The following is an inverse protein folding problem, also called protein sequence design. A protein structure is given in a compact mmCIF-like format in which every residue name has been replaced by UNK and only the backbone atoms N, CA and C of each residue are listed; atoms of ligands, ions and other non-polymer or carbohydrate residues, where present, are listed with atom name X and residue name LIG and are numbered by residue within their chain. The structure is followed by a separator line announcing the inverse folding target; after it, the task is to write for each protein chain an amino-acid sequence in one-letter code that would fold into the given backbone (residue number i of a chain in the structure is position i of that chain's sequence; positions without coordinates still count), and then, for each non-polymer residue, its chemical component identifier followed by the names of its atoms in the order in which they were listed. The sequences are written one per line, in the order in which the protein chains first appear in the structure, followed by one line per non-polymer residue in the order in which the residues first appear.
data_IF_183369613752
#
_entry.id   IF_183369613752
#
_cell.length_a   1.000
_cell.length_b   1.000
_cell.length_c   1.000
_cell.angle_alpha   90.00
_cell.angle_beta   90.00
_cell.angle_gamma   90.00
#
_symmetry.space_group_name_H-M   'P 1'
#
loop_
_entity.id
_entity.type
_entity.pdbx_description
1 polymer ?
#
# COMPACT_ATOMS: atom_id res chain seq x y z
N UNK A 1 -16.46 12.76 -14.57
CA UNK A 1 -16.15 13.80 -15.30
C UNK A 1 -14.57 12.67 -15.55
N UNK A 2 -13.56 13.19 -16.54
CA UNK A 2 -12.68 12.79 -16.83
C UNK A 2 -11.66 12.98 -15.63
N UNK A 3 -10.90 11.97 -15.06
CA UNK A 3 -9.74 11.73 -14.27
C UNK A 3 -8.75 12.53 -14.89
N UNK A 4 -7.68 13.04 -13.42
CA UNK A 4 -6.61 13.44 -13.85
C UNK A 4 -5.29 13.03 -14.85
N UNK A 5 -5.75 11.48 -15.25
CA UNK A 5 -5.12 11.06 -15.91
C UNK A 5 -5.74 10.29 -17.20
N UNK A 6 -6.80 11.16 -17.79
CA UNK A 6 -7.47 10.48 -18.65
C UNK A 6 -6.79 10.72 -20.32
N UNK A 7 -6.89 10.09 -21.26
CA UNK A 7 -5.83 9.75 -21.73
C UNK A 7 -4.45 9.36 -21.72
N UNK A 8 -3.96 9.34 -20.51
CA UNK A 8 -2.77 8.43 -19.96
C UNK A 8 -2.59 6.52 -20.16
N UNK A 9 -2.01 6.39 -20.89
CA UNK A 9 -1.63 4.68 -21.27
C UNK A 9 -0.81 4.05 -20.50
N UNK A 10 -1.28 3.03 -19.81
CA UNK A 10 0.05 2.49 -18.62
C UNK A 10 0.15 0.86 -19.25
N UNK A 11 1.08 0.15 -19.78
CA UNK A 11 1.61 -1.07 -20.07
C UNK A 11 1.99 -1.62 -18.40
N UNK A 12 1.16 -2.28 -18.13
CA UNK A 12 1.49 -3.07 -16.66
C UNK A 12 2.22 -4.60 -17.30
N UNK A 13 3.18 -4.76 -17.01
CA UNK A 13 3.66 -6.10 -16.97
C UNK A 13 4.45 -6.31 -15.67
N UNK A 14 3.87 -5.95 -14.41
CA UNK A 14 3.51 -6.29 -13.36
C UNK A 14 3.20 -7.36 -12.86
N UNK A 15 3.52 -7.88 -11.40
CA UNK A 15 3.29 -9.32 -11.29
C UNK A 15 2.89 -8.71 -9.73
N UNK A 16 2.22 -9.43 -8.85
CA UNK A 16 1.64 -9.88 -7.41
C UNK A 16 1.65 -8.68 -7.04
N UNK A 17 1.90 -7.57 -5.83
CA UNK A 17 1.58 -6.65 -5.48
C UNK A 17 1.96 -5.62 -5.53
N UNK A 18 3.27 -5.42 -5.48
CA UNK A 18 3.95 -3.86 -5.01
C UNK A 18 3.56 -2.97 -6.83
N UNK A 19 3.89 -3.30 -7.95
CA UNK A 19 3.31 -2.99 -9.35
C UNK A 19 1.92 -2.85 -9.58
N UNK A 20 1.34 -3.94 -9.26
CA UNK A 20 0.14 -3.86 -9.51
C UNK A 20 -1.07 -3.11 -8.76
N UNK A 21 -0.68 -2.26 -7.59
CA UNK A 21 -0.71 -1.49 -6.49
C UNK A 21 -0.47 -0.10 -7.30
N UNK A 22 0.85 -0.45 -7.55
CA UNK A 22 0.92 1.28 -8.20
C UNK A 22 0.32 1.58 -9.54
N UNK A 23 0.00 0.50 -10.71
CA UNK A 23 -1.11 0.49 -11.32
C UNK A 23 -2.48 0.24 -11.41
N UNK A 24 -2.90 0.53 -10.06
CA UNK A 24 -4.43 0.02 -9.62
C UNK A 24 -5.14 1.69 -9.08
N UNK A 25 -3.44 2.47 -8.76
CA UNK A 25 -4.09 3.57 -8.18
C UNK A 25 -4.04 4.20 -9.28
N UNK A 26 -3.07 4.74 -10.91
CA UNK A 26 -3.20 5.53 -11.68
C UNK A 26 -4.26 5.12 -12.29
N UNK A 27 -5.31 3.70 -12.43
CA UNK A 27 -6.39 3.39 -12.82
C UNK A 27 -7.58 4.17 -12.17
N UNK A 28 -7.55 4.15 -10.96
CA UNK A 28 -8.44 5.02 -10.29
C UNK A 28 -8.21 6.42 -10.31
N UNK A 29 -7.29 6.92 -10.95
CA UNK A 29 -7.42 8.41 -11.11
C UNK A 29 -7.20 8.58 -12.70
N UNK A 30 -8.18 7.63 -13.49
CA UNK A 30 -8.48 7.64 -15.06
C UNK A 30 -7.62 7.23 -15.96
N UNK A 31 -6.49 6.46 -15.25
CA UNK A 31 -5.40 5.99 -16.54
C UNK A 31 -5.78 4.66 -16.88
N UNK A 32 -5.41 4.52 -18.36
CA UNK A 32 -6.05 3.60 -18.94
C UNK A 32 -4.74 2.27 -18.82
N UNK A 33 -4.91 1.44 -18.04
CA UNK A 33 -4.18 0.41 -17.79
C UNK A 33 -4.04 -1.17 -18.40
N UNK A 34 -3.30 -1.23 -19.21
CA UNK A 34 -3.38 -2.33 -19.91
C UNK A 34 -2.41 -3.76 -19.08
N UNK A 35 -3.08 -4.29 -18.58
CA UNK A 35 -2.05 -5.27 -17.81
C UNK A 35 -1.59 -6.58 -18.70
N UNK A 36 -0.41 -6.72 -19.00
CA UNK A 36 0.15 -7.77 -19.86
C UNK A 36 0.14 -9.04 -18.63
N UNK A 37 -0.18 -10.24 -19.41
CA UNK A 37 -0.07 -11.82 -18.28
C UNK A 37 0.54 -12.73 -19.26
N UNK A 38 0.78 -13.95 -18.75
CA UNK A 38 0.84 -14.82 -19.17
C UNK A 38 -0.29 -15.78 -19.58
N UNK A 39 -0.38 -16.22 -20.84
CA UNK A 39 -1.10 -17.18 -21.35
C UNK A 39 -1.58 -18.19 -20.25
N UNK A 40 -2.68 -19.13 -20.25
CA UNK A 40 -3.18 -20.32 -19.24
C UNK A 40 -2.92 -19.82 -17.57
N UNK A 41 -1.62 -19.17 -17.35
CA UNK A 41 -1.48 -19.06 -15.68
C UNK A 41 -1.98 -17.62 -15.51
N UNK A 42 -1.74 -16.50 -16.31
CA UNK A 42 -1.76 -14.83 -15.74
C UNK A 42 -0.72 -14.78 -14.49
N UNK A 43 -1.38 -13.89 -13.78
CA UNK A 43 -0.82 -13.24 -12.80
C UNK A 43 -0.54 -14.57 -11.85
N UNK A 44 0.47 -14.63 -10.42
CA UNK A 44 0.78 -16.10 -10.11
C UNK A 44 -0.41 -15.41 -8.38
N UNK A 45 -0.83 -14.56 -8.18
CA UNK A 45 -2.27 -14.09 -7.19
C UNK A 45 -3.21 -14.79 -8.11
N UNK A 46 -3.28 -15.00 -9.05
CA UNK A 46 -4.93 -15.72 -9.70
C UNK A 46 -5.20 -16.94 -8.84
N UNK A 47 -3.98 -17.43 -8.73
CA UNK A 47 -4.00 -18.86 -7.71
C UNK A 47 -3.80 -18.77 -6.89
N UNK A 48 -3.46 -17.78 -5.94
CA UNK A 48 -3.66 -17.90 -4.33
C UNK A 48 -4.95 -17.63 -3.80
N UNK A 49 -4.77 -18.35 -2.74
CA UNK A 49 -6.12 -18.55 -1.87
C UNK A 49 -5.84 -19.62 -1.00
N UNK A 50 -6.54 -19.80 -0.16
CA UNK A 50 -7.43 -19.02 0.34
C UNK A 50 -7.39 -18.17 0.93
N UNK A 51 -8.60 -16.84 0.81
CA UNK A 51 -9.99 -17.01 0.75
C UNK A 51 -9.89 -16.69 -0.77
N UNK A 52 -10.98 -17.29 -1.44
CA UNK A 52 -11.46 -17.07 -2.78
C UNK A 52 -12.86 -16.73 -2.86
N UNK A 53 -12.92 -15.88 -3.91
CA UNK A 53 -14.67 -15.39 -4.39
C UNK A 53 -15.18 -16.24 -5.37
N UNK A 54 -16.29 -15.77 -5.91
CA UNK A 54 -16.90 -16.80 -6.88
C UNK A 54 -16.22 -15.95 -8.51
N UNK A 55 -14.96 -14.98 -8.15
CA UNK A 55 -14.40 -14.48 -9.23
C UNK A 55 -12.93 -14.96 -9.63
N UNK A 56 -12.67 -15.58 -8.64
CA UNK A 56 -11.22 -16.31 -8.36
C UNK A 56 -10.37 -15.47 -6.68
N UNK A 57 -9.50 -15.11 -7.31
CA UNK A 57 -8.38 -15.00 -5.70
C UNK A 57 -8.58 -13.27 -5.52
N UNK A 58 -9.05 -13.64 -4.07
CA UNK A 58 -9.61 -11.86 -3.59
C UNK A 58 -7.90 -11.20 -3.96
N UNK A 59 -7.05 -12.08 -3.38
CA UNK A 59 -6.04 -11.02 -3.61
C UNK A 59 -5.41 -10.00 -4.67
N UNK A 60 -5.71 -11.93 -6.25
CA UNK A 60 -5.89 -10.58 -7.19
C UNK A 60 -6.64 -9.42 -7.52
N UNK A 61 -7.64 -9.93 -6.92
CA UNK A 61 -9.32 -9.14 -6.74
C UNK A 61 -9.06 -7.62 -6.41
N UNK A 62 -7.98 -7.64 -4.87
CA UNK A 62 -7.80 -6.09 -4.65
C UNK A 62 -6.91 -5.24 -4.62
N UNK A 63 -6.25 -5.43 -6.25
CA UNK A 63 -5.29 -4.69 -6.96
C UNK A 63 -5.25 -4.64 -8.19
N UNK A 64 -6.08 -5.26 -9.06
CA UNK A 64 -6.27 -5.09 -10.30
C UNK A 64 -7.71 -4.84 -10.88
N UNK A 65 -8.37 -4.11 -10.25
CA UNK A 65 -9.80 -3.18 -10.67
C UNK A 65 -9.36 -2.34 -11.81
N UNK A 66 -10.24 -2.01 -12.48
CA UNK A 66 -9.98 -0.97 -14.14
C UNK A 66 -8.58 -1.10 -14.80
N UNK A 67 -8.69 -2.68 -14.72
CA UNK A 67 -7.63 -3.03 -15.99
C UNK A 67 -8.10 -3.96 -16.42
N UNK A 68 -7.64 -3.25 -17.88
CA UNK A 68 -7.60 -4.52 -19.10
C UNK A 68 -6.72 -5.75 -18.88
N UNK A 69 -6.62 -7.04 -19.30
CA UNK A 69 -6.41 -8.02 -19.30
C UNK A 69 -5.63 -8.56 -20.49
N UNK A 70 -4.42 -8.43 -21.11
CA UNK A 70 -4.40 -9.41 -22.89
C UNK A 70 -3.13 -10.48 -21.99
N UNK A 71 -3.32 -11.56 -22.91
CA UNK A 71 -2.65 -12.98 -22.47
C UNK A 71 -1.74 -12.87 -23.42
N UNK A 72 -0.35 -12.88 -23.19
CA UNK A 72 0.98 -12.71 -24.31
C UNK A 72 2.19 -13.72 -24.08
N UNK A 73 2.22 -14.37 -24.97
CA UNK A 73 3.16 -15.13 -24.85
C UNK A 73 4.72 -14.53 -25.76
N UNK A 74 5.43 -13.83 -25.06
CA UNK A 74 6.22 -12.74 -25.14
C UNK A 74 7.28 -13.83 -26.19
N UNK A 75 7.47 -14.99 -26.36
CA UNK A 75 8.04 -16.33 -27.34
C UNK A 75 7.33 -16.03 -28.36
N UNK A 76 6.16 -16.09 -28.26
CA UNK A 76 5.50 -15.87 -29.75
C UNK A 76 5.72 -14.87 -30.56
N UNK A 77 5.81 -14.80 -31.60
CA UNK A 77 6.10 -13.33 -32.37
C UNK A 77 5.00 -12.22 -32.30
N UNK A 78 3.77 -12.74 -33.06
CA UNK A 78 2.72 -12.09 -33.16
C UNK A 78 2.46 -11.35 -31.68
N UNK A 79 2.75 -11.73 -30.43
CA UNK A 79 2.13 -11.19 -29.24
C UNK A 79 3.39 -10.92 -28.51
N UNK A 80 4.74 -11.18 -29.39
CA UNK A 80 5.80 -10.06 -28.92
C UNK A 80 5.71 -8.71 -29.48
N UNK A 81 5.50 -8.83 -30.65
CA UNK A 81 5.10 -7.57 -32.05
C UNK A 81 3.85 -7.07 -31.46
N UNK A 82 2.71 -7.21 -30.23
CA UNK A 82 1.81 -6.91 -29.61
C UNK A 82 2.48 -6.05 -28.50
N UNK A 83 3.51 -6.83 -27.93
CA UNK A 83 3.83 -6.13 -26.90
C UNK A 83 4.50 -5.16 -26.79
N UNK A 84 5.33 -4.75 -27.91
CA UNK A 84 6.67 -3.75 -28.43
C UNK A 84 5.54 -2.94 -28.96
N UNK A 85 4.51 -2.99 -29.76
CA UNK A 85 3.61 -2.12 -29.96
C UNK A 85 2.87 -1.17 -29.15
N UNK A 86 2.59 -1.76 -27.56
CA UNK A 86 1.93 -1.21 -26.40
C UNK A 86 2.93 -0.66 -25.95
N UNK A 87 3.93 -1.29 -25.64
CA UNK A 87 5.30 0.01 -25.16
C UNK A 87 5.80 1.01 -25.54
N UNK A 88 5.43 0.54 -27.39
CA UNK A 88 5.84 2.02 -27.94
C UNK A 88 4.74 3.40 -27.48
N UNK A 89 3.60 2.86 -27.49
CA UNK A 89 2.07 4.30 -26.96
C UNK A 89 2.24 4.48 -25.73
N UNK A 90 2.93 2.99 -25.17
CA UNK A 90 2.54 4.08 -23.66
C UNK A 90 2.85 5.06 -22.92
N UNK A 91 2.45 5.72 -22.59
CA UNK A 91 2.80 6.55 -21.51
C UNK A 91 3.93 6.24 -20.42
N UNK A 92 3.55 5.27 -19.91
CA UNK A 92 3.95 4.32 -19.07
C UNK A 92 4.05 3.19 -18.93
N UNK A 93 5.24 2.39 -18.53
CA UNK A 93 5.57 1.39 -18.36
C UNK A 93 5.96 0.92 -17.13
N UNK A 94 5.21 0.08 -16.86
CA UNK A 94 5.45 -0.45 -14.93
C UNK A 94 5.93 -2.13 -14.92
N UNK A 95 7.30 -2.48 -14.50
CA UNK A 95 7.06 -3.98 -14.81
C UNK A 95 8.03 -4.50 -13.43
N UNK A 96 8.22 -5.49 -12.78
CA UNK A 96 8.65 -5.97 -11.93
C UNK A 96 9.75 -7.34 -12.22
N UNK A 97 9.98 -7.34 -13.15
CA UNK A 97 10.84 -8.50 -13.75
C UNK A 97 12.33 -8.78 -12.83
N UNK A 98 12.73 -10.19 -12.70
CA UNK A 98 14.42 -9.49 -12.80
C UNK A 98 15.37 -8.77 -13.55
N UNK A 99 15.58 -8.20 -13.60
CA UNK A 99 16.68 -7.02 -14.03
C UNK A 99 17.49 -7.90 -15.52
N UNK A 100 17.36 -7.52 -16.56
CA UNK A 100 17.80 -8.34 -17.56
C UNK A 100 16.96 -8.98 -18.44
N UNK A 101 15.64 -9.28 -17.50
CA UNK A 101 14.59 -10.72 -18.15
C UNK A 101 13.58 -9.57 -19.11
N UNK A 102 13.47 -8.24 -19.39
CA UNK A 102 12.54 -7.61 -20.49
C UNK A 102 13.40 -7.01 -21.71
N UNK A 103 14.65 -6.90 -21.20
CA UNK A 103 16.12 -6.79 -22.11
C UNK A 103 15.68 -7.46 -23.20
N UNK A 104 15.78 -8.80 -22.54
CA UNK A 104 16.48 -10.02 -23.92
C UNK A 104 14.53 -9.62 -24.69
N UNK A 105 13.80 -9.18 -24.87
CA UNK A 105 12.12 -9.22 -25.16
C UNK A 105 12.08 -7.56 -25.64
N UNK A 106 13.63 -6.72 -25.81
CA UNK A 106 13.36 -5.30 -26.40
C UNK A 106 12.68 -4.65 -25.74
N UNK A 107 12.27 -5.22 -24.50
CA UNK A 107 11.17 -4.43 -23.42
C UNK A 107 12.14 -3.53 -22.65
N UNK A 108 13.31 -3.25 -22.82
CA UNK A 108 13.73 -3.19 -21.73
C UNK A 108 13.78 -1.55 -21.78
N UNK A 109 14.11 -0.44 -20.63
CA UNK A 109 14.10 0.98 -20.76
C UNK A 109 14.86 1.44 -21.76
N UNK A 110 16.17 1.83 -22.33
CA UNK A 110 16.80 1.98 -23.06
C UNK A 110 16.43 1.71 -24.74
N UNK A 111 15.65 0.34 -25.12
CA UNK A 111 15.04 -0.14 -26.43
C UNK A 111 13.76 0.72 -26.04
N UNK A 112 13.35 0.44 -25.07
CA UNK A 112 11.45 1.31 -25.37
C UNK A 112 11.53 2.82 -25.58
N UNK A 113 12.78 3.27 -25.07
CA UNK A 113 13.33 4.81 -25.04
C UNK A 113 13.39 5.51 -26.14
N UNK A 114 14.38 4.42 -27.02
CA UNK A 114 14.79 4.76 -28.66
C UNK A 114 13.73 4.84 -29.09
N UNK A 115 12.56 4.44 -29.01
CA UNK A 115 11.21 4.68 -29.89
C UNK A 115 10.48 5.25 -29.70
N UNK A 116 10.44 5.53 -27.85
CA UNK A 116 9.37 6.32 -27.00
C UNK A 116 10.24 7.49 -26.08
N UNK A 117 10.74 8.08 -26.94
CA UNK A 117 11.21 8.80 -25.85
C UNK A 117 10.41 9.90 -24.55
N UNK A 118 9.23 9.90 -24.67
CA UNK A 118 8.33 10.01 -23.66
C UNK A 118 8.01 9.07 -22.50
N UNK A 119 8.26 8.03 -22.88
CA UNK A 119 8.16 7.13 -21.86
C UNK A 119 8.59 7.78 -20.39
N UNK A 120 7.49 6.86 -19.49
CA UNK A 120 7.97 6.85 -18.15
C UNK A 120 8.36 5.40 -17.69
N UNK A 121 9.21 4.85 -17.86
CA UNK A 121 9.58 3.33 -17.44
C UNK A 121 10.03 3.19 -15.56
N UNK A 122 9.07 2.86 -14.89
CA UNK A 122 8.94 2.19 -13.75
C UNK A 122 9.08 0.78 -13.77
N UNK A 123 10.66 1.05 -13.51
CA UNK A 123 11.23 -0.66 -12.58
C UNK A 123 11.33 -0.99 -10.67
N UNK A 124 10.41 -1.81 -10.76
CA UNK A 124 10.24 -2.45 -9.46
C UNK A 124 11.04 -3.32 -8.88
N UNK A 125 11.97 -3.64 -8.17
CA UNK A 125 12.99 -5.00 -8.29
C UNK A 125 13.14 -5.00 -6.37
N UNK A 126 13.16 -6.02 -5.68
CA UNK A 126 13.74 -6.72 -4.20
C UNK A 126 15.16 -5.85 -4.01
N UNK A 127 15.99 -5.39 -4.26
CA UNK A 127 17.71 -4.99 -3.93
C UNK A 127 18.15 -3.91 -4.71
N UNK A 128 17.53 -3.71 -6.19
CA UNK A 128 18.01 -2.56 -6.99
C UNK A 128 18.49 -3.14 -8.17
N UNK A 129 19.19 -2.50 -9.21
CA UNK A 129 19.04 -3.78 -10.54
C UNK A 129 20.77 -3.80 -10.61
N UNK A 130 21.88 -3.42 -9.86
CA UNK A 130 23.24 -3.19 -9.67
C UNK A 130 23.59 -4.95 -9.00
N UNK A 131 24.06 -4.14 -7.36
CA UNK A 131 25.18 -5.33 -6.54
C UNK A 131 23.64 -6.17 -6.33
N UNK A 132 22.26 -5.86 -6.54
CA UNK A 132 21.47 -6.89 -5.24
C UNK A 132 20.42 -7.77 -6.51
N UNK A 133 20.83 -7.53 -8.35
CA UNK A 133 19.95 -7.41 -9.58
C UNK A 133 20.02 -9.20 -8.95
N UNK A 134 20.66 -10.00 -8.59
CA UNK A 134 20.68 -11.53 -8.77
C UNK A 134 19.86 -12.40 -7.31
N UNK A 135 19.92 -10.75 -6.21
CA UNK A 135 18.96 -11.43 -4.88
C UNK A 135 17.46 -11.36 -5.44
N UNK A 136 17.06 -12.62 -4.78
CA UNK A 136 15.52 -12.88 -4.88
C UNK A 136 14.70 -11.86 -3.90
N UNK A 137 13.86 -10.98 -4.16
CA UNK A 137 12.94 -9.99 -3.80
C UNK A 137 11.59 -10.58 -3.07
N UNK A 138 11.13 -10.80 -2.10
CA UNK A 138 9.93 -10.59 -1.46
C UNK A 138 9.96 -9.91 -0.71
N UNK A 139 8.58 -9.33 -0.24
CA UNK A 139 8.11 -8.79 0.99
C UNK A 139 8.56 -9.42 2.09
N UNK A 140 8.30 -10.61 2.82
CA UNK A 140 8.52 -10.95 3.65
C UNK A 140 10.23 -11.23 3.89
N UNK A 141 10.69 -11.67 2.47
CA UNK A 141 11.86 -11.27 2.77
C UNK A 141 12.82 -10.32 2.91
N UNK A 142 12.36 -9.50 2.56
CA UNK A 142 12.79 -7.85 3.08
C UNK A 142 12.30 -7.37 4.24
N UNK A 143 10.96 -7.68 4.65
CA UNK A 143 10.90 -7.53 6.18
C UNK A 143 11.93 -7.83 7.46
N UNK A 144 12.31 -9.05 6.51
CA UNK A 144 13.42 -10.26 7.92
C UNK A 144 14.61 -9.76 7.89
N UNK A 145 15.70 -9.63 6.42
CA UNK A 145 16.74 -8.61 6.20
C UNK A 145 16.69 -7.32 6.20
N UNK A 146 16.01 -6.48 5.97
CA UNK A 146 15.94 -4.80 5.81
C UNK A 146 15.59 -4.16 7.17
N UNK A 147 15.38 -5.38 8.45
CA UNK A 147 15.37 -4.76 10.05
C UNK A 147 14.19 -4.80 10.55
N UNK A 148 12.71 -4.61 9.92
CA UNK A 148 11.43 -4.64 10.36
C UNK A 148 11.42 -5.40 11.47
N UNK A 149 11.77 -6.68 11.20
CA UNK A 149 11.02 -7.90 12.03
C UNK A 149 11.72 -8.03 13.19
N UNK A 150 12.96 -7.16 13.12
CA UNK A 150 14.21 -7.19 14.38
C UNK A 150 13.54 -6.20 15.42
N UNK A 151 12.85 -5.28 15.02
CA UNK A 151 12.04 -4.13 15.55
C UNK A 151 10.77 -4.20 16.06
N UNK A 152 10.06 -5.37 15.63
CA UNK A 152 8.11 -5.81 15.63
C UNK A 152 8.16 -7.18 16.34
N UNK A 153 7.47 -7.19 16.86
CA UNK A 153 6.94 -8.71 18.31
C UNK A 153 6.96 -7.80 20.16
N UNK A 154 6.59 -8.91 20.18
CA UNK A 154 7.26 -8.94 21.79
C UNK A 154 8.51 -9.23 21.76
N UNK A 155 9.64 -8.81 23.11
CA UNK A 155 10.87 -8.76 23.32
C UNK A 155 11.18 -10.24 23.19
N UNK A 156 10.91 -10.67 23.73
CA UNK A 156 11.24 -12.51 24.24
C UNK A 156 10.79 -13.15 23.51
N UNK A 157 10.05 -13.13 22.49
CA UNK A 157 9.16 -13.95 21.47
C UNK A 157 10.21 -13.71 19.96
N UNK A 158 9.98 -14.41 19.04
CA UNK A 158 10.66 -14.67 17.63
C UNK A 158 10.00 -13.03 16.65
N UNK A 159 11.11 -12.68 16.37
CA UNK A 159 10.96 -11.94 15.26
C UNK A 159 9.43 -11.75 13.93
N UNK A 160 8.71 -10.98 14.29
CA UNK A 160 7.25 -10.93 13.61
C UNK A 160 7.11 -10.03 12.66
N UNK A 161 7.13 -10.80 11.43
CA UNK A 161 6.21 -9.41 10.03
C UNK A 161 5.18 -9.13 10.38
N UNK A 162 4.88 -8.21 9.76
CA UNK A 162 3.65 -7.44 9.37
C UNK A 162 2.58 -8.29 9.00
N UNK A 163 1.55 -7.79 9.45
CA UNK A 163 0.05 -8.96 8.72
C UNK A 163 0.05 -8.62 7.32
N UNK A 164 0.36 -8.10 7.02
CA UNK A 164 0.02 -7.81 5.79
C UNK A 164 1.24 -7.66 4.78
N UNK A 165 1.44 -7.78 3.17
CA UNK A 165 2.76 -7.29 2.73
C UNK A 165 3.24 -6.27 2.11
N UNK A 166 3.60 -5.65 3.88
CA UNK A 166 3.54 -4.20 3.92
C UNK A 166 4.62 -3.40 3.17
N UNK A 167 5.83 -3.92 3.19
CA UNK A 167 6.75 -3.64 2.33
C UNK A 167 6.32 -3.08 0.73
N UNK A 168 5.43 -4.64 0.27
CA UNK A 168 5.13 -4.41 -1.39
C UNK A 168 4.11 -3.09 -1.11
N UNK A 169 3.52 -2.70 0.09
CA UNK A 169 2.50 -1.78 -0.20
C UNK A 169 3.22 -0.60 -0.54
N UNK A 170 4.11 -0.46 0.67
CA UNK A 170 5.02 1.21 0.68
C UNK A 170 5.86 1.44 -0.63
N UNK A 171 6.09 0.18 -1.22
CA UNK A 171 7.21 0.29 -2.59
C UNK A 171 5.92 0.49 -3.67
N UNK A 172 4.37 0.37 -3.74
CA UNK A 172 3.71 0.10 -4.61
C UNK A 172 3.37 1.85 -4.61
N UNK A 173 2.73 2.11 -3.52
CA UNK A 173 2.84 3.69 -3.12
C UNK A 173 4.13 4.73 -3.54
N UNK A 174 5.31 4.47 -3.12
CA UNK A 174 6.51 4.80 -3.67
C UNK A 174 6.52 4.89 -5.00
N UNK A 175 6.49 3.92 -5.89
CA UNK A 175 6.29 3.91 -7.49
C UNK A 175 5.10 4.94 -8.28
N UNK A 176 3.95 4.59 -7.40
CA UNK A 176 2.97 5.67 -7.81
C UNK A 176 3.14 7.03 -7.49
N UNK A 177 3.82 7.53 -6.30
CA UNK A 177 4.38 8.64 -6.06
C UNK A 177 5.51 9.10 -7.54
N UNK A 178 6.73 8.17 -7.91
CA UNK A 178 7.49 8.31 -8.61
C UNK A 178 6.83 8.71 -10.28
N UNK A 179 5.91 7.48 -10.50
CA UNK A 179 5.35 8.08 -11.90
C UNK A 179 4.81 9.29 -11.80
N UNK A 180 3.85 9.78 -10.92
CA UNK A 180 3.32 11.13 -10.70
C UNK A 180 4.37 11.95 -10.92
N UNK A 181 4.99 12.25 -10.62
CA UNK A 181 6.36 13.18 -10.07
C UNK A 181 6.86 12.73 -11.97
N UNK A 182 6.98 12.44 -12.34
CA UNK A 182 7.58 11.62 -13.77
C UNK A 182 7.03 12.60 -14.85
N UNK A 183 5.11 12.34 -14.18
CA UNK A 183 4.28 12.90 -15.36
C UNK A 183 4.38 13.67 -15.87
N UNK A 184 3.81 14.75 -14.43
CA UNK A 184 4.15 16.32 -14.03
C UNK A 184 5.67 16.89 -14.44
N UNK A 185 6.47 16.36 -14.30
CA UNK A 185 7.52 16.93 -14.83
C UNK A 185 8.12 16.73 -16.58
N UNK A 186 7.50 15.49 -17.26
CA UNK A 186 7.26 14.88 -18.68
C UNK A 186 6.46 16.27 -19.04
N UNK A 187 5.34 16.46 -18.50
CA UNK A 187 4.56 17.59 -19.19
C UNK A 187 5.57 19.44 -19.27
N UNK A 188 6.41 19.48 -18.81
CA UNK A 188 7.23 20.74 -18.85
C UNK A 188 8.72 20.05 -19.67
N UNK A 189 9.25 19.22 -20.22
CA UNK A 189 10.07 18.71 -20.26
C UNK A 189 10.12 18.18 -21.88
N UNK A 190 8.74 17.92 -22.52
CA UNK A 190 8.73 16.78 -23.36
C UNK A 190 9.29 15.63 -23.33
N UNK A 191 10.29 15.38 -22.08
CA UNK A 191 11.03 13.91 -21.97
C UNK A 191 10.74 13.18 -20.55
N UNK A 192 10.25 11.62 -21.39
CA UNK A 192 10.10 10.54 -20.12
C UNK A 192 11.37 10.33 -19.15
N UNK A 193 10.77 9.02 -18.52
CA UNK A 193 12.51 8.97 -17.72
C UNK A 193 12.40 7.26 -17.15
N UNK A 194 13.44 6.99 -16.78
CA UNK A 194 13.39 5.79 -15.52
C UNK A 194 13.29 6.34 -14.01
N UNK A 195 12.07 6.04 -13.71
CA UNK A 195 11.90 5.21 -12.63
C UNK A 195 12.41 3.88 -11.95
N UNK A 196 12.89 4.41 -10.67
CA UNK A 196 13.10 2.96 -9.75
C UNK A 196 13.14 2.97 -8.60
N UNK A 197 12.82 2.15 -8.08
CA UNK A 197 12.07 2.11 -7.09
C UNK A 197 12.38 -0.20 -6.39
N UNK A 198 12.85 0.22 -5.16
CA UNK A 198 12.99 -0.95 -4.68
C UNK A 198 12.59 -1.27 -3.48
N UNK A 199 12.38 -2.55 -2.51
CA UNK A 199 11.69 -2.82 -1.77
C UNK A 199 12.71 -2.59 -0.14
N UNK A 200 13.55 -2.77 -0.40
CA UNK A 200 14.50 -2.63 0.90
C UNK A 200 14.47 -1.00 0.87
N UNK A 201 14.37 -0.54 0.08
CA UNK A 201 14.64 1.51 0.10
C UNK A 201 13.17 2.31 0.81
N UNK A 202 12.66 1.65 0.19
CA UNK A 202 10.86 1.37 0.31
C UNK A 202 11.32 1.49 1.80
N UNK A 203 11.38 0.32 2.55
CA UNK A 203 11.49 -0.22 3.79
C UNK A 203 12.13 1.03 4.47
N UNK A 204 13.51 0.65 4.71
CA UNK A 204 14.58 2.00 4.94
C UNK A 204 14.00 2.75 5.43
N UNK A 205 13.35 3.75 3.98
CA UNK A 205 12.90 5.14 4.26
C UNK A 205 11.92 5.06 5.62
N UNK A 206 10.58 4.25 5.06
CA UNK A 206 9.99 4.11 6.06
C UNK A 206 10.12 3.42 7.83
N UNK A 207 11.02 3.14 8.01
CA UNK A 207 11.29 3.05 9.43
C UNK A 207 11.84 4.28 10.53
N UNK A 208 11.77 5.52 9.22
CA UNK A 208 11.65 6.91 10.17
C UNK A 208 12.48 7.16 11.31
N UNK A 209 11.81 7.51 12.58
CA UNK A 209 13.08 7.51 13.67
C UNK A 209 13.40 6.50 13.94
N UNK A 210 13.17 5.14 13.80
CA UNK A 210 14.11 3.80 14.44
C UNK A 210 15.21 3.75 13.42
N UNK A 211 15.12 4.34 12.25
CA UNK A 211 16.43 4.57 11.16
C UNK A 211 17.12 5.83 11.81
N UNK A 212 16.56 6.83 11.97
CA UNK A 212 17.13 7.81 12.25
C UNK A 212 18.38 7.51 13.41
N UNK A 213 17.64 7.03 14.67
CA UNK A 213 18.58 6.79 15.66
C UNK A 213 19.17 6.34 15.69
N UNK A 214 19.31 4.30 15.28
CA UNK A 214 19.99 3.72 14.71
C UNK A 214 21.60 4.84 14.04
N UNK A 215 21.15 5.40 12.85
CA UNK A 215 22.27 5.98 12.22
C UNK A 215 23.00 7.28 13.23
N UNK A 216 22.23 7.81 13.90
CA UNK A 216 22.79 8.54 14.91
C UNK A 216 23.61 7.81 16.20
N UNK A 217 23.40 7.17 16.66
CA UNK A 217 23.69 6.32 17.45
C UNK A 217 24.65 4.95 17.68
N UNK A 218 24.30 4.39 16.13
CA UNK A 218 24.70 3.08 15.90
C UNK A 218 24.55 2.10 16.86
N UNK A 219 23.49 2.65 17.52
CA UNK A 219 22.34 1.12 18.48
C UNK A 219 21.20 0.44 17.15
N UNK A 220 21.48 -0.44 17.45
CA UNK A 220 19.99 -0.88 16.84
C UNK A 220 19.00 -1.36 17.49
N UNK A 221 17.72 -1.24 17.07
CA UNK A 221 16.70 -0.94 17.86
C UNK A 221 16.32 -2.04 18.07
N UNK A 222 15.97 -2.50 19.49
CA UNK A 222 15.52 -3.89 19.59
C UNK A 222 13.67 -3.91 19.78
N UNK A 223 13.02 -5.07 20.06
CA UNK A 223 11.76 -5.19 19.75
C UNK A 223 11.31 -4.73 21.34
N UNK A 224 10.30 -4.18 21.63
CA UNK A 224 9.73 -3.36 22.53
C UNK A 224 7.72 -3.69 22.64
N UNK A 225 7.57 -4.93 22.29
CA UNK A 225 6.36 -4.93 21.60
C UNK A 225 5.28 -3.36 21.37
N UNK A 226 4.27 -3.41 21.94
CA UNK A 226 3.11 -2.14 21.59
C UNK A 226 4.00 -0.82 22.22
N UNK A 227 5.21 -0.88 22.72
CA UNK A 227 5.93 0.11 23.82
C UNK A 227 6.60 1.15 22.63
N UNK A 228 6.27 2.81 22.84
CA UNK A 228 7.00 3.96 22.08
C UNK A 228 8.09 3.75 23.00
N UNK A 229 9.66 4.04 22.03
CA UNK A 229 10.84 3.69 22.96
C UNK A 229 10.96 5.04 23.81
N UNK A 230 10.08 6.41 23.42
CA UNK A 230 10.62 7.08 23.88
C UNK A 230 9.07 8.36 24.37
N UNK A 231 8.55 7.92 24.67
CA UNK A 231 7.38 8.17 25.18
C UNK A 231 5.95 7.04 25.95
N UNK A 232 5.80 7.24 27.04
CA UNK A 232 5.03 6.90 28.01
C UNK A 232 3.84 7.35 28.89
N UNK A 233 2.58 6.76 29.02
CA UNK A 233 2.43 5.82 28.24
C UNK A 233 2.00 6.19 26.62
N UNK A 234 2.45 5.18 26.36
CA UNK A 234 2.41 4.92 24.50
C UNK A 234 2.37 3.51 24.24
N UNK A 235 1.31 2.92 24.30
CA UNK A 235 1.47 1.47 24.25
C UNK A 235 -0.31 1.17 24.38
N UNK A 236 -0.56 -0.71 24.57
CA UNK A 236 -1.66 -1.38 24.74
C UNK A 236 -1.56 -1.84 26.66
N UNK A 237 -2.77 -1.63 26.91
CA UNK A 237 -3.13 -1.55 28.30
C UNK A 237 -4.29 -2.20 28.42
N UNK A 238 -4.25 -3.48 29.60
CA UNK A 238 -5.04 -4.56 30.15
C UNK A 238 -6.48 -3.56 30.57
N UNK A 239 -7.71 -4.12 30.03
CA UNK A 239 -8.41 -3.73 30.86
C UNK A 239 -9.64 -5.11 30.83
N UNK A 240 -10.53 -4.78 31.69
CA UNK A 240 -11.38 -5.65 32.54
C UNK A 240 -11.76 -7.03 31.65
N UNK A 241 -11.47 -6.63 30.47
CA UNK A 241 -12.58 -7.53 28.69
C UNK A 241 -11.51 -7.36 27.94
N UNK A 242 -10.18 -6.59 27.46
CA UNK A 242 -9.31 -6.68 26.11
C UNK A 242 -8.57 -5.60 26.60
N UNK A 243 -7.69 -5.33 25.77
CA UNK A 243 -6.80 -4.24 25.60
C UNK A 243 -7.06 -2.89 24.73
N UNK A 244 -7.07 -1.64 25.61
CA UNK A 244 -7.05 -0.36 25.11
C UNK A 244 -5.15 0.27 24.74
N UNK A 245 -6.08 0.65 23.73
CA UNK A 245 -4.48 1.28 22.64
C UNK A 245 -4.46 2.45 23.78
N UNK A 246 -3.53 3.36 24.36
CA UNK A 246 -3.74 4.89 25.06
C UNK A 246 -2.30 5.30 24.19
N UNK A 247 -2.15 7.01 24.18
CA UNK A 247 -1.03 7.87 23.83
C UNK A 247 -1.65 8.84 23.98
N UNK A 248 -0.51 8.84 25.12
CA UNK A 248 -0.14 10.46 25.95
C UNK A 248 1.04 11.24 25.17
N UNK A 249 1.09 11.98 24.21
CA UNK A 249 2.11 12.64 23.50
C UNK A 249 2.20 13.33 24.44
N UNK A 250 1.76 14.11 25.67
CA UNK A 250 2.48 15.09 26.64
C UNK A 250 1.81 14.59 27.76
N UNK A 251 2.85 15.68 28.70
CA UNK A 251 2.24 15.89 30.07
C UNK A 251 0.83 16.33 30.32
N UNK A 252 0.34 16.98 29.23
CA UNK A 252 -0.90 17.42 30.23
C UNK A 252 -1.89 16.61 29.74
N UNK A 253 -1.69 15.48 28.60
CA UNK A 253 -2.74 14.30 28.26
C UNK A 253 -2.49 13.62 29.22
N UNK A 254 -1.15 13.19 30.18
CA UNK A 254 -1.06 12.35 31.03
C UNK A 254 -2.09 12.49 32.33
N UNK A 255 -2.01 14.15 32.99
CA UNK A 255 -2.84 14.57 33.70
C UNK A 255 -4.22 14.08 33.57
N UNK A 256 -5.07 14.45 32.26
CA UNK A 256 -5.89 14.09 32.67
C UNK A 256 -6.59 12.84 31.88
N UNK A 257 -5.82 11.96 31.46
CA UNK A 257 -5.75 10.31 31.99
C UNK A 257 -5.79 9.93 33.55
N UNK A 258 -4.59 10.22 34.43
CA UNK A 258 -4.58 10.34 36.11
C UNK A 258 -6.05 10.47 36.08
N UNK A 259 -6.78 11.44 35.81
CA UNK A 259 -8.12 12.24 36.17
C UNK A 259 -8.89 11.82 35.61
N UNK A 260 -9.40 10.58 35.00
CA UNK A 260 -10.35 9.91 34.05
C UNK A 260 -10.48 8.83 34.86
N UNK A 261 -8.94 8.01 35.14
CA UNK A 261 -8.86 6.59 35.21
C UNK A 261 -9.54 6.61 37.18
N UNK A 262 -9.32 7.50 37.92
CA UNK A 262 -9.56 7.85 39.34
C UNK A 262 -8.32 8.04 40.37
N UNK A 263 -6.96 7.78 39.75
CA UNK A 263 -5.62 8.22 40.07
C UNK A 263 -5.07 9.08 39.86
N UNK A 264 -5.49 10.49 40.19
CA UNK A 264 -4.96 12.27 39.97
C UNK A 264 -3.48 12.03 40.46
N UNK A 265 -3.25 11.70 41.74
CA UNK A 265 -1.98 11.27 42.88
C UNK A 265 -1.02 10.93 41.50
N UNK A 266 -0.82 9.92 40.26
CA UNK A 266 0.09 9.38 39.31
C UNK A 266 0.79 10.85 38.79
N UNK A 267 0.07 11.86 38.31
CA UNK A 267 0.85 13.25 37.54
C UNK A 267 1.34 13.67 38.72
N UNK A 268 1.43 13.67 40.04
CA UNK A 268 2.12 14.29 40.61
C UNK A 268 3.28 13.02 41.60
N UNK A 269 3.14 11.84 41.23
CA UNK A 269 4.36 11.20 41.44
C UNK A 269 5.68 11.56 40.73
N UNK A 270 6.58 11.81 41.37
CA UNK A 270 7.83 11.92 40.94
C UNK A 270 8.63 10.99 39.65
N UNK A 271 7.83 9.49 39.92
CA UNK A 271 8.30 8.91 38.63
C UNK A 271 7.14 9.08 37.25
N UNK A 272 6.21 9.71 37.36
CA UNK A 272 5.41 9.82 36.55
C UNK A 272 5.17 11.41 36.56
N UNK A 273 5.50 12.38 36.58
CA UNK A 273 5.28 13.61 36.43
C UNK A 273 5.66 14.43 35.21
N UNK A 274 6.84 13.55 35.00
CA UNK A 274 8.01 14.40 32.93
C UNK A 274 7.79 12.89 32.10
N UNK A 275 7.19 13.10 30.87
CA UNK A 275 7.53 11.96 30.02
C UNK A 275 8.93 10.95 30.11
N UNK A 276 9.85 11.47 30.39
CA UNK A 276 11.48 10.97 30.53
C UNK A 276 11.45 9.57 32.14
N UNK A 277 10.86 10.74 33.30
CA UNK A 277 10.20 10.07 34.47
C UNK A 277 9.35 8.46 33.80
N UNK A 278 8.00 8.90 33.36
CA UNK A 278 7.40 7.88 33.05
C UNK A 278 8.62 6.77 32.23
N UNK A 279 9.17 7.09 31.22
CA UNK A 279 9.70 6.07 30.39
C UNK A 279 10.80 5.62 31.18
N UNK A 280 11.54 6.19 32.12
CA UNK A 280 12.41 5.64 33.07
C UNK A 280 11.63 4.35 34.08
N UNK A 281 10.77 4.76 34.80
CA UNK A 281 9.85 3.87 35.73
C UNK A 281 8.00 3.43 34.67
N UNK A 282 8.64 2.96 33.65
CA UNK A 282 7.47 2.30 32.79
C UNK A 282 6.64 1.26 33.57
N UNK A 283 7.63 -0.06 34.21
CA UNK A 283 6.87 -1.32 34.07
C UNK A 283 5.98 -0.97 35.65
N UNK A 284 6.55 0.09 36.55
CA UNK A 284 5.67 0.77 37.57
C UNK A 284 4.14 1.88 36.78
N UNK A 285 4.45 2.52 36.31
CA UNK A 285 3.16 2.94 35.64
C UNK A 285 2.47 2.14 34.76
N UNK A 286 2.81 1.40 34.01
CA UNK A 286 1.69 0.54 33.28
C UNK A 286 1.12 -0.61 34.54
N UNK A 287 1.80 -0.90 35.45
CA UNK A 287 1.28 -1.75 36.68
C UNK A 287 0.30 -0.87 37.18
N UNK A 288 0.44 0.49 37.57
CA UNK A 288 -0.80 1.52 38.35
C UNK A 288 -2.46 1.70 37.41
N UNK A 289 -1.25 2.02 36.11
CA UNK A 289 -2.48 1.99 35.10
C UNK A 289 -3.53 0.86 34.51
N UNK A 290 -2.45 -0.39 34.35
CA UNK A 290 -3.88 -1.02 34.41
C UNK A 290 -4.70 -1.86 35.49
N UNK A 291 -4.02 -1.61 36.73
CA UNK A 291 -5.24 -1.67 38.17
C UNK A 291 -6.01 -0.60 37.91
N UNK A 292 -6.39 0.60 37.94
CA UNK A 292 -7.09 1.31 37.54
C UNK A 292 -7.93 0.91 36.75
N UNK A 293 -7.38 0.92 35.31
CA UNK A 293 -8.46 0.28 34.30
C UNK A 293 -9.18 -1.01 34.47
N UNK A 294 -8.46 -2.01 34.95
CA UNK A 294 -9.56 -3.34 35.37
C UNK A 294 -10.94 -3.05 35.76
N UNK A 295 -11.13 -1.92 36.36
CA UNK A 295 -12.43 -1.40 36.77
C UNK A 295 -13.64 -1.72 35.87
N UNK A 296 -13.57 -1.44 34.16
CA UNK A 296 -14.42 -1.07 33.52
C UNK A 296 -13.80 -1.98 32.10
N UNK A 297 -14.58 -1.58 30.90
CA UNK A 297 -14.21 -2.53 29.54
C UNK A 297 -13.31 -1.36 28.90
N UNK A 298 -12.75 -1.79 28.00
CA UNK A 298 -11.94 -0.67 26.61
C UNK A 298 -12.90 -0.10 26.07
N UNK A 299 -14.01 -0.40 25.42
CA UNK A 299 -15.33 0.73 25.28
C UNK A 299 -15.33 1.89 25.72
N UNK A 300 -15.55 1.90 27.15
CA UNK A 300 -16.25 2.92 28.44
C UNK A 300 -14.79 3.28 28.28
N UNK A 301 -14.13 3.04 28.69
CA UNK A 301 -12.36 3.63 28.75
C UNK A 301 -12.17 4.23 27.48
N UNK A 302 -12.37 4.08 26.39
CA UNK A 302 -12.14 4.46 25.09
C UNK A 302 -12.97 5.77 24.66
N UNK A 303 -14.18 5.57 25.08
CA UNK A 303 -15.45 7.02 25.01
C UNK A 303 -15.51 7.68 26.28
N UNK A 304 -14.55 7.53 27.28
CA UNK A 304 -14.19 8.96 28.71
C UNK A 304 -13.20 9.32 28.39
N UNK A 305 -11.75 8.33 27.66
CA UNK A 305 -10.62 9.49 27.87
C UNK A 305 -10.81 10.26 26.27
N UNK A 306 -11.25 9.82 24.78
CA UNK A 306 -12.03 10.14 23.95
C UNK A 306 -12.40 11.73 24.39
N UNK A 307 -13.37 11.43 25.40
CA UNK A 307 -14.05 12.92 26.05
C UNK A 307 -12.97 13.66 26.68
N UNK A 308 -12.14 13.14 27.40
CA UNK A 308 -11.21 14.14 28.17
C UNK A 308 -10.27 14.44 27.16
N UNK A 309 -10.06 14.23 25.72
CA UNK A 309 -8.91 14.66 24.79
C UNK A 309 -7.44 13.43 24.88
N UNK A 310 -7.76 12.68 25.59
CA UNK A 310 -6.50 11.64 25.27
C UNK A 310 -6.27 10.43 24.38
N UNK A 311 -5.66 10.43 23.48
CA UNK A 311 -5.96 9.56 22.19
C UNK A 311 -6.31 7.89 23.37
N UNK A 312 -7.12 7.30 22.78
CA UNK A 312 -7.21 5.89 23.60
C UNK A 312 -8.29 5.65 22.28
N UNK A 313 -8.50 4.44 22.31
CA UNK A 313 -8.78 3.25 21.37
C UNK A 313 -9.06 1.53 21.59
N UNK A 314 -10.33 1.22 21.68
CA UNK A 314 -9.85 -0.85 21.98
C UNK A 314 -9.54 -1.54 21.05
N UNK A 315 -8.53 -2.26 21.13
CA UNK A 315 -7.78 -2.88 19.79
C UNK A 315 -8.91 -3.72 19.08
N UNK A 316 -8.93 -3.32 17.87
CA UNK A 316 -10.16 -4.08 17.47
C UNK A 316 -10.20 -4.74 16.08
N UNK A 317 -10.94 -5.38 15.64
CA UNK A 317 -10.85 -6.72 14.43
C UNK A 317 -10.94 -5.81 12.96
N UNK A 318 -10.71 -6.33 12.20
CA UNK A 318 -10.78 -5.85 10.34
C UNK A 318 -12.26 -5.20 10.34
N UNK A 319 -13.59 -6.58 10.69
CA UNK A 319 -14.88 -5.97 10.77
C UNK A 319 -15.16 -4.24 11.84
N UNK A 320 -14.83 -4.52 12.89
CA UNK A 320 -14.35 -3.17 13.69
C UNK A 320 -13.97 -1.96 13.11
N UNK A 321 -12.93 -2.09 12.94
CA UNK A 321 -12.06 -1.32 11.91
C UNK A 321 -13.32 -0.30 10.60
N UNK A 322 -13.40 -1.40 10.19
CA UNK A 322 -14.60 -0.88 8.21
C UNK A 322 -16.02 -0.38 9.30
N UNK A 323 -16.55 -0.76 10.37
CA UNK A 323 -17.84 -0.35 11.10
C UNK A 323 -17.44 0.97 11.45
N UNK A 324 -16.21 1.37 11.89
CA UNK A 324 -15.70 2.79 12.65
C UNK A 324 -15.88 3.36 11.44
N UNK A 325 -15.38 3.00 9.98
CA UNK A 325 -14.42 4.34 9.05
C UNK A 325 -16.14 4.52 8.38
N UNK A 326 -17.05 3.44 8.47
CA UNK A 326 -18.55 4.13 7.79
C UNK A 326 -19.01 4.91 9.00
N UNK A 327 -19.11 4.99 9.88
CA UNK A 327 -19.46 5.66 11.45
C UNK A 327 -19.15 7.04 11.23
N UNK A 328 -17.99 7.04 11.01
CA UNK A 328 -17.34 8.26 10.79
C UNK A 328 -17.78 8.92 9.60
N UNK A 329 -18.39 8.45 8.26
CA UNK A 329 -18.20 9.05 7.38
C UNK A 329 -17.07 8.86 5.91
N UNK A 330 -16.29 8.02 6.16
CA UNK A 330 -15.03 7.70 5.55
C UNK A 330 -15.10 6.75 3.95
N UNK A 331 -16.22 6.35 3.47
CA UNK A 331 -16.77 5.40 2.44
C UNK A 331 -15.24 4.80 2.19
N UNK A 332 -15.25 3.58 3.26
CA UNK A 332 -13.81 3.02 2.96
C UNK A 332 -13.95 2.09 2.23
N UNK A 333 -15.50 1.71 1.12
CA UNK A 333 -15.34 0.56 0.01
C UNK A 333 -15.90 1.59 -0.91
N UNK A 334 -15.79 1.06 -2.49
CA UNK A 334 -16.41 1.06 -3.66
C UNK A 334 -16.72 0.05 -4.26
N UNK A 335 -17.58 0.42 -5.36
CA UNK A 335 -18.43 -0.16 -6.01
C UNK A 335 -17.85 -0.64 -7.07
N UNK A 336 -17.25 -2.33 -7.49
CA UNK A 336 -16.82 -2.28 -9.05
C UNK A 336 -17.74 -2.97 -9.75
N UNK A 337 -19.07 -3.23 -9.78
CA UNK A 337 -19.71 -3.39 -10.78
C UNK A 337 -20.57 -4.50 -10.03
N UNK A 338 -22.06 -4.86 -10.39
CA UNK A 338 -23.01 -5.32 -9.87
C UNK A 338 -22.77 -6.99 -9.15
N UNK A 339 -22.02 -7.56 -10.10
CA UNK A 339 -21.76 -9.20 -9.74
C UNK A 339 -20.61 -9.36 -8.56
N UNK A 340 -19.27 -8.13 -8.56
CA UNK A 340 -18.49 -7.77 -7.67
C UNK A 340 -18.92 -7.43 -6.44
N UNK A 341 -17.99 -8.24 -5.10
CA UNK A 341 -18.32 -7.62 -4.06
C UNK A 341 -17.63 -6.10 -3.72
N UNK A 342 -17.78 -5.16 -3.09
CA UNK A 342 -17.39 -3.75 -3.17
C UNK A 342 -15.48 -4.17 -2.68
N UNK A 343 -15.07 -3.18 -2.95
CA UNK A 343 -13.40 -3.42 -2.60
C UNK A 343 -12.89 -2.06 -1.90
N UNK A 344 -11.95 -2.19 -1.04
CA UNK A 344 -11.40 -1.36 0.03
C UNK A 344 -11.26 0.13 -1.38
N UNK A 345 -11.89 1.28 -1.09
CA UNK A 345 -11.27 2.46 -1.91
C UNK A 345 -10.24 3.16 -1.39
N UNK A 346 -9.67 3.72 -2.43
CA UNK A 346 -8.12 4.37 -2.35
C UNK A 346 -8.69 5.46 -1.11
N UNK A 347 -7.57 5.50 -0.22
CA UNK A 347 -7.12 6.74 0.53
C UNK A 347 -7.43 8.13 0.52
N UNK A 348 -7.27 8.63 -0.05
CA UNK A 348 -7.12 9.81 -1.00
C UNK A 348 -8.83 10.68 -1.27
N UNK A 349 -8.85 11.18 -0.59
CA UNK A 349 -10.32 11.97 -0.99
C UNK A 349 -9.91 13.12 -1.94
N UNK A 350 -10.73 13.61 -2.77
CA UNK A 350 -10.73 14.99 -3.69
C UNK A 350 -11.97 15.95 -3.60
N UNK A 351 -11.61 17.19 -3.90
CA UNK A 351 -12.78 18.34 -3.60
C UNK A 351 -12.78 19.03 -5.32
N UNK A 352 -13.13 19.54 -5.94
CA UNK A 352 -13.99 18.10 -6.15
C UNK A 352 -13.55 16.77 -7.02
N UNK A 353 -14.25 15.68 -7.12
CA UNK A 353 -13.99 14.27 -6.75
C UNK A 353 -13.15 14.34 -8.00
N UNK A 354 -12.45 13.53 -8.17
CA UNK A 354 -10.77 13.27 -9.76
C UNK A 354 -11.13 11.26 -9.63
N UNK A 355 -11.77 10.87 -9.27
CA UNK A 355 -12.07 9.23 -9.06
C UNK A 355 -12.82 8.77 -9.95
N UNK A 356 -12.31 8.23 -10.85
CA UNK A 356 -13.27 7.45 -11.98
C UNK A 356 -13.88 6.49 -11.27
N UNK A 357 -15.13 5.94 -11.93
CA UNK A 357 -16.15 4.97 -11.64
C UNK A 357 -15.20 3.34 -11.75
N UNK A 358 -14.93 3.08 -10.78
CA UNK A 358 -13.92 1.47 -11.19
C UNK A 358 -14.95 0.29 -12.04
N UNK A 359 -14.45 -0.27 -12.93
CA UNK A 359 -14.91 -1.71 -13.57
C UNK A 359 -14.29 -2.78 -12.78
N UNK A 360 -14.47 -4.26 -12.59
CA UNK A 360 -14.75 -5.28 -12.01
C UNK A 360 -12.81 -5.49 -12.27
N UNK A 361 -12.57 -6.83 -11.33
CA UNK A 361 -11.25 -7.02 -12.09
C UNK A 361 -11.19 -7.93 -13.42
N UNK A 362 -10.68 -8.03 -14.45
CA UNK A 362 -10.93 -8.44 -15.46
C UNK A 362 -10.92 -10.10 -15.35
N UNK A 363 -11.34 -10.97 -16.19
CA UNK A 363 -10.60 -12.30 -16.61
C UNK A 363 -9.36 -12.14 -17.41
N UNK A 364 -8.60 -13.26 -17.29
CA UNK A 364 -7.44 -13.33 -18.07
C UNK A 364 -7.25 -13.50 -18.90
N UNK A 365 -6.88 -12.36 -20.24
CA UNK A 365 -6.84 -12.31 -21.23
C UNK A 365 -8.37 -11.73 -22.04
N UNK A 366 -8.86 -11.12 -21.27
CA UNK A 366 -10.82 -11.05 -21.39
C UNK A 366 -10.26 -9.63 -22.71
N UNK A 367 -9.32 -9.03 -22.40
CA UNK A 367 -9.40 -8.38 -23.78
C UNK A 367 -8.46 -8.11 -24.36
N UNK A 368 -7.54 -9.33 -24.85
CA UNK A 368 -6.21 -9.33 -25.54
C UNK A 368 -6.97 -9.14 -27.04
N UNK A 369 -8.18 -10.12 -27.44
CA UNK A 369 -8.39 -9.18 -29.08
C UNK A 369 -8.72 -7.76 -29.43
N UNK A 370 -9.58 -7.34 -28.29
CA UNK A 370 -10.16 -6.63 -28.36
C UNK A 370 -8.74 -5.39 -28.47
N UNK A 371 -7.62 -5.01 -27.68
CA UNK A 371 -6.93 -4.28 -27.51
C UNK A 371 -5.68 -4.84 -28.46
N UNK A 372 -5.72 -5.76 -28.80
CA UNK A 372 -4.78 -5.97 -30.75
C UNK A 372 -5.52 -5.33 -31.82
N UNK A 373 -7.04 -5.87 -31.72
CA UNK A 373 -7.66 -4.02 -32.69
C UNK A 373 -7.69 -3.07 -33.04
N UNK A 374 -7.36 -2.29 -31.67
CA UNK A 374 -7.40 -1.24 -31.62
C UNK A 374 -6.08 -0.48 -31.53
N UNK A 375 -4.32 -1.40 -30.97
CA UNK A 375 -3.36 -1.24 -31.59
C UNK A 375 -2.93 -1.14 -33.21
N UNK A 376 -3.92 -1.51 -33.97
CA UNK A 376 -3.64 -2.03 -35.46
C UNK A 376 -4.21 -1.02 -36.03
N UNK A 377 -5.34 -0.01 -35.27
CA UNK A 377 -5.83 0.90 -35.69
C UNK A 377 -6.07 1.95 -34.53
N UNK A 378 -5.46 2.59 -33.72
CA UNK A 378 -5.37 3.11 -32.53
C UNK A 378 -6.37 4.42 -32.82
N UNK A 379 -7.31 4.22 -32.44
CA UNK A 379 -8.26 5.79 -32.50
C UNK A 379 -9.32 5.88 -31.33
N UNK A 380 -9.18 6.67 -30.35
CA UNK A 380 -10.09 7.35 -29.05
C UNK A 380 -9.18 6.40 -28.04
N UNK A 381 -10.02 6.74 -27.06
CA UNK A 381 -9.26 6.03 -25.48
C UNK A 381 -9.46 4.70 -25.54
N UNK A 382 -8.48 3.33 -25.27
CA UNK A 382 -8.95 2.05 -25.70
C UNK A 382 -10.13 1.49 -24.51
N UNK A 383 -10.01 2.21 -23.54
CA UNK A 383 -10.96 2.33 -22.53
C UNK A 383 -12.81 1.97 -22.96
N UNK A 384 -12.38 2.99 -24.05
CA UNK A 384 -14.10 3.76 -24.35
C UNK A 384 -13.87 2.88 -25.21
N UNK A 385 -13.22 1.79 -25.88
CA UNK A 385 -13.60 1.72 -27.05
C UNK A 385 -13.90 -0.07 -27.23
N UNK A 386 -13.31 -0.68 -25.99
CA UNK A 386 -13.28 -1.90 -25.68
C UNK A 386 -14.36 -1.72 -24.57
N UNK A 387 -14.74 -0.92 -23.68
CA UNK A 387 -15.76 -1.14 -22.41
C UNK A 387 -16.36 0.27 -22.89
N UNK A 388 -17.01 0.26 -24.51
CA UNK A 388 -18.20 1.76 -24.25
C UNK A 388 -19.01 1.58 -22.56
N UNK A 389 -18.91 2.86 -22.08
CA UNK A 389 -19.93 3.23 -20.81
C UNK A 389 -21.52 3.17 -21.73
N UNK A 390 -22.52 2.12 -21.18
CA UNK A 390 -23.80 2.60 -21.18
C UNK A 390 -23.82 4.12 -21.40
N UNK A 391 -24.24 4.63 -21.98
CA UNK A 391 -25.34 6.49 -21.72
C UNK A 391 -26.34 5.31 -20.65
N UNK A 392 -26.26 6.01 -20.07
CA UNK A 392 -27.44 5.88 -18.71
C UNK A 392 -28.23 6.92 -19.44
N UNK A 393 -29.00 6.98 -19.98
CA UNK A 393 -30.39 7.60 -20.90
C UNK A 393 -30.87 8.11 -19.39
N UNK A 394 -30.99 9.12 -19.55
CA UNK A 394 -31.54 9.63 -17.84
C UNK A 394 -32.84 9.99 -18.40
#
# INVERSE_FOLDING_TARGET
MAGPLDGVLVADFSRVLAGPLCTVNLADLGATVVKVERPGKGDATRAWGPPWSPHGSTYFESVNRSKLSVALDLKDPADHAMALELATRADVLVENYRPGALERHGLGYDQVRSVNPGIIYCSITGFGASAGADLMGYDFVVQAVGGLMSITGEPDNQPTKAGVALVDVLTGKDATIGVLAALASRGRSGHGCRVEVNLLSSLLGSLVNQAQGFLETGDAPARMGNRHPSIAPYETLRCRDGLLAVACGNDGQFVRLAEVIGSPELSTDSRCATNSARVAHRGYLVAALESALAADDADSWATRLTAAQVPAGKVGTLADGFALAERLGLAPTIEVGPSHTRQVRQAITYTPDLVTGPTPPPALGADTDAVRAWLANPSGNPLSTIHPTEEVHS
#
